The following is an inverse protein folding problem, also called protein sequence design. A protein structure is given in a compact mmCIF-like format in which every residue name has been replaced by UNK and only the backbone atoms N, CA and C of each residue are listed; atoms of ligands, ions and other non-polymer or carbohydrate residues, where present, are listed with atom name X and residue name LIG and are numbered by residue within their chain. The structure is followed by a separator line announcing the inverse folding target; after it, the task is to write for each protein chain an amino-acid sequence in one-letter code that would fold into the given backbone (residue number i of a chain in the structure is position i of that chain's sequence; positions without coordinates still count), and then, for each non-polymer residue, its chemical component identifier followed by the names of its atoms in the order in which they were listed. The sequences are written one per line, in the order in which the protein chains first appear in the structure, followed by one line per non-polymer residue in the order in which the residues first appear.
data_IF_662684344472
#
_entry.id   IF_662684344472
#
_cell.length_a   1.000
_cell.length_b   1.000
_cell.length_c   1.000
_cell.angle_alpha   90.00
_cell.angle_beta   90.00
_cell.angle_gamma   90.00
#
_symmetry.space_group_name_H-M   'P 1'
#
loop_
_entity.id
_entity.type
_entity.pdbx_description
1 polymer ?
#
# COMPACT_ATOMS: atom_id res chain seq x y z
N UNK A 1 17.18 -0.77 13.64
CA UNK A 1 17.80 0.32 13.04
C UNK A 1 16.59 0.98 12.39
N UNK A 2 15.77 0.50 11.53
CA UNK A 2 14.56 0.80 10.49
C UNK A 2 13.44 1.44 11.63
N UNK A 3 13.36 1.53 12.53
CA UNK A 3 12.27 2.61 13.58
C UNK A 3 12.60 3.37 13.60
N UNK A 4 13.75 4.32 13.61
CA UNK A 4 14.62 5.44 14.14
C UNK A 4 14.01 6.08 13.07
N UNK A 5 14.79 5.18 11.52
CA UNK A 5 14.31 6.54 10.16
C UNK A 5 13.71 6.81 10.27
N UNK A 6 12.15 6.48 10.19
CA UNK A 6 11.00 7.75 9.70
C UNK A 6 10.98 9.02 10.71
N UNK A 7 11.39 8.90 12.10
CA UNK A 7 11.91 9.92 12.74
C UNK A 7 13.34 10.71 11.97
N UNK A 8 13.89 10.31 11.97
CA UNK A 8 15.59 10.90 11.73
C UNK A 8 15.20 11.62 10.50
N UNK A 9 14.00 10.93 9.07
CA UNK A 9 13.93 11.80 8.21
C UNK A 9 12.80 12.87 8.44
N UNK A 10 12.13 12.22 9.03
CA UNK A 10 10.53 13.24 9.18
C UNK A 10 11.29 14.93 10.12
N UNK A 11 11.80 14.97 10.82
CA UNK A 11 12.48 15.34 11.77
C UNK A 11 13.56 16.66 10.91
N UNK A 12 14.48 15.90 9.97
CA UNK A 12 15.35 16.88 9.29
C UNK A 12 14.60 17.60 8.35
N UNK A 13 13.70 17.02 7.67
CA UNK A 13 12.69 17.18 6.97
C UNK A 13 11.85 18.75 7.19
N UNK A 14 11.35 18.51 8.05
CA UNK A 14 10.80 19.68 9.15
C UNK A 14 11.62 20.91 9.50
N UNK A 15 12.33 20.38 9.73
CA UNK A 15 13.77 21.72 9.96
C UNK A 15 14.28 21.97 9.36
N UNK A 16 14.27 21.73 8.17
CA UNK A 16 14.91 22.62 6.83
C UNK A 16 13.69 23.03 6.33
N UNK A 17 12.49 22.32 6.32
CA UNK A 17 11.13 23.20 5.70
C UNK A 17 11.21 24.30 6.14
N UNK A 18 11.17 24.76 7.79
CA UNK A 18 10.89 25.62 8.92
C UNK A 18 12.31 26.74 8.42
N UNK A 19 13.43 26.34 8.38
CA UNK A 19 14.14 27.11 8.46
C UNK A 19 14.42 27.68 7.12
N UNK A 20 13.94 27.22 5.88
CA UNK A 20 13.69 27.85 4.96
C UNK A 20 12.52 28.52 4.43
N UNK A 21 11.24 28.15 5.52
CA UNK A 21 10.22 29.42 5.41
C UNK A 21 10.63 30.30 6.30
N UNK A 22 11.47 30.57 7.18
CA UNK A 22 11.60 31.70 8.18
C UNK A 22 12.35 33.25 7.35
N UNK A 23 13.60 32.12 6.18
CA UNK A 23 13.90 33.11 5.73
C UNK A 23 13.40 33.61 3.78
N UNK A 24 12.77 32.49 3.96
CA UNK A 24 11.60 32.90 2.31
C UNK A 24 10.89 34.18 2.52
N UNK A 25 10.04 33.64 3.81
CA UNK A 25 9.40 34.64 4.13
C UNK A 25 9.84 36.06 4.71
N UNK A 26 11.16 36.17 4.96
CA UNK A 26 12.34 37.26 5.27
C UNK A 26 11.62 37.68 7.27
N UNK A 27 11.24 36.38 7.70
CA UNK A 27 11.45 36.45 9.36
C UNK A 27 12.63 36.34 9.91
N UNK A 28 13.44 35.69 8.83
CA UNK A 28 14.91 35.42 10.09
C UNK A 28 16.02 35.60 8.78
N UNK A 29 16.77 37.13 8.79
CA UNK A 29 17.99 37.02 8.21
C UNK A 29 18.93 36.52 8.69
N UNK A 30 20.01 35.87 8.24
CA UNK A 30 21.47 34.94 8.94
C UNK A 30 22.48 36.30 8.91
N UNK A 31 23.01 36.12 10.03
CA UNK A 31 23.65 37.86 10.44
C UNK A 31 25.25 37.79 10.14
N UNK A 32 25.73 36.66 9.06
CA UNK A 32 27.27 37.03 8.77
C UNK A 32 27.11 36.74 7.11
N UNK A 33 26.43 37.41 6.25
CA UNK A 33 26.73 37.62 5.22
C UNK A 33 27.80 38.23 4.57
N UNK A 34 28.65 37.88 3.82
CA UNK A 34 29.46 38.83 2.69
C UNK A 34 28.38 39.84 2.01
N UNK A 35 29.17 40.76 1.41
CA UNK A 35 28.61 41.87 0.46
C UNK A 35 28.37 40.72 -0.94
N UNK A 36 28.70 40.11 -1.31
CA UNK A 36 28.54 39.10 -2.24
C UNK A 36 27.48 37.64 -2.33
N UNK A 37 27.74 37.50 -1.04
CA UNK A 37 26.47 36.25 -0.53
C UNK A 37 25.11 37.42 -0.29
N UNK A 38 24.88 38.83 0.09
CA UNK A 38 23.82 39.03 -0.18
C UNK A 38 23.19 39.43 -1.62
N UNK A 39 23.69 39.69 -2.24
CA UNK A 39 23.49 40.10 -3.48
C UNK A 39 23.21 38.69 -4.13
N UNK A 40 24.21 37.77 -4.07
CA UNK A 40 23.41 36.50 -4.74
C UNK A 40 22.26 36.06 -3.97
N UNK A 41 22.02 36.16 -2.72
CA UNK A 41 20.72 35.44 -2.00
C UNK A 41 19.61 36.55 -3.19
N UNK A 42 20.01 37.87 -2.70
CA UNK A 42 18.76 38.90 -3.19
C UNK A 42 18.61 38.14 -4.72
N UNK A 43 19.49 38.25 -5.71
CA UNK A 43 18.90 37.34 -6.92
C UNK A 43 18.36 36.54 -7.28
N UNK A 44 18.63 35.57 -6.13
CA UNK A 44 18.09 34.13 -6.11
C UNK A 44 16.90 34.35 -5.86
N UNK A 45 16.34 35.12 -5.06
CA UNK A 45 15.61 35.48 -4.04
C UNK A 45 13.90 36.04 -4.97
N UNK A 46 14.84 36.82 -5.69
CA UNK A 46 13.75 37.31 -6.89
C UNK A 46 13.72 36.93 -8.15
N UNK A 47 14.51 35.80 -8.29
CA UNK A 47 14.27 34.56 -9.57
C UNK A 47 13.33 33.33 -9.22
N UNK A 48 13.51 32.98 -7.62
CA UNK A 48 12.98 32.06 -7.24
C UNK A 48 12.13 31.93 -5.75
N UNK A 49 11.65 33.04 -5.41
CA UNK A 49 11.42 33.55 -4.52
C UNK A 49 9.67 32.76 -3.78
N UNK A 50 8.63 32.94 -5.26
CA UNK A 50 7.75 32.27 -4.95
C UNK A 50 8.11 30.46 -4.85
N UNK A 51 8.72 29.96 -5.54
CA UNK A 51 8.73 28.59 -5.56
C UNK A 51 9.43 27.95 -4.02
N UNK A 52 10.56 29.02 -3.53
CA UNK A 52 11.31 28.57 -2.08
C UNK A 52 9.75 28.88 -1.11
N UNK A 53 8.80 29.61 -1.08
CA UNK A 53 8.11 29.68 -0.23
C UNK A 53 6.94 27.97 -0.03
N UNK A 54 6.89 28.04 -1.32
CA UNK A 54 6.27 26.38 -1.58
C UNK A 54 7.03 25.44 -1.30
N UNK A 55 8.01 25.64 -1.72
CA UNK A 55 8.79 24.00 -1.08
C UNK A 55 8.72 23.86 0.43
N UNK A 56 9.10 25.18 0.94
CA UNK A 56 8.90 25.37 2.40
C UNK A 56 7.78 24.57 3.00
N UNK A 57 7.27 25.00 2.51
CA UNK A 57 5.46 24.37 3.08
C UNK A 57 5.19 23.04 2.73
N UNK A 58 5.87 22.36 1.56
CA UNK A 58 5.53 20.93 1.06
C UNK A 58 6.67 20.06 2.46
N UNK A 59 7.88 20.71 2.48
CA UNK A 59 8.83 20.07 3.65
C UNK A 59 8.20 20.03 5.10
N UNK A 60 7.54 20.68 5.39
CA UNK A 60 6.78 21.35 6.50
C UNK A 60 6.12 20.06 6.33
N UNK A 61 4.97 20.42 5.85
CA UNK A 61 3.63 19.62 5.74
C UNK A 61 4.08 17.89 5.87
N UNK A 62 4.85 17.52 4.62
CA UNK A 62 5.46 16.30 4.61
C UNK A 62 5.87 15.85 5.39
N UNK A 63 7.23 16.69 6.44
CA UNK A 63 7.72 16.37 7.51
C UNK A 63 6.84 16.04 8.79
N UNK A 64 5.75 16.80 9.08
CA UNK A 64 5.30 16.93 10.00
C UNK A 64 4.19 15.58 9.99
N UNK A 65 3.88 15.16 8.78
CA UNK A 65 2.98 14.15 7.99
C UNK A 65 3.85 13.07 8.71
N UNK A 66 5.32 12.81 8.08
CA UNK A 66 5.85 11.70 7.86
C UNK A 66 6.13 11.56 10.15
N UNK A 67 6.35 12.25 10.59
CA UNK A 67 6.45 12.23 12.57
C UNK A 67 5.40 11.82 12.72
N UNK A 68 4.00 12.16 12.09
CA UNK A 68 2.24 11.74 12.89
C UNK A 68 2.01 10.11 12.49
N UNK A 69 1.99 9.82 10.95
CA UNK A 69 2.21 8.49 10.71
C UNK A 69 3.58 7.93 9.94
N UNK A 70 4.77 7.77 11.25
CA UNK A 70 5.55 6.92 11.30
C UNK A 70 5.56 5.66 10.87
N UNK A 71 5.77 5.81 9.52
CA UNK A 71 5.75 3.95 8.87
C UNK A 71 7.37 3.32 8.95
N UNK A 72 7.88 2.55 9.51
CA UNK A 72 9.26 1.76 9.89
C UNK A 72 9.58 1.32 8.77
N UNK A 73 8.50 0.27 8.34
CA UNK A 73 8.72 -0.34 6.74
C UNK A 73 9.02 0.13 5.38
N UNK A 74 8.87 1.23 5.35
CA UNK A 74 9.16 2.59 4.04
C UNK A 74 10.52 2.31 4.33
N UNK A 75 11.44 1.99 4.84
CA UNK A 75 12.99 1.83 5.27
C UNK A 75 13.35 0.56 5.63
N UNK A 76 12.64 -0.47 5.32
CA UNK A 76 12.76 -1.11 5.13
C UNK A 76 13.54 -2.22 4.02
N UNK A 77 15.06 -2.29 4.10
CA UNK A 77 15.65 -3.13 3.55
C UNK A 77 15.68 -3.91 2.38
N UNK A 78 14.43 -4.82 2.94
CA UNK A 78 14.28 -6.00 2.71
C UNK A 78 12.66 -6.00 2.33
N UNK A 79 12.35 -4.99 1.69
CA UNK A 79 11.04 -4.16 1.06
C UNK A 79 11.10 -5.34 -0.04
N UNK A 80 11.63 -5.75 -0.79
CA UNK A 80 11.34 -6.91 -1.60
C UNK A 80 10.29 -8.14 -1.42
N UNK A 81 8.97 -7.50 -1.85
CA UNK A 81 7.92 -8.06 -1.40
C UNK A 81 8.33 -9.92 -0.75
N UNK A 82 8.55 -10.44 0.33
CA UNK A 82 8.79 -11.72 0.61
C UNK A 82 7.65 -12.48 -0.39
N UNK A 83 8.53 -12.76 -1.48
CA UNK A 83 7.55 -13.82 -1.89
C UNK A 83 6.42 -14.57 -0.90
N UNK A 84 5.27 -14.47 -1.08
CA UNK A 84 4.19 -15.09 0.40
C UNK A 84 4.25 -16.07 -0.29
N UNK A 85 5.62 -17.30 -0.03
CA UNK A 85 5.35 -18.60 -0.14
C UNK A 85 4.44 -19.27 0.91
N UNK A 86 2.92 -18.93 -0.01
CA UNK A 86 1.73 -20.24 0.48
C UNK A 86 2.14 -21.76 0.27
N UNK A 87 2.00 -22.45 1.66
CA UNK A 87 2.45 -23.70 1.87
C UNK A 87 0.94 -24.49 1.21
N UNK A 88 1.38 -25.33 0.47
CA UNK A 88 0.43 -26.42 0.03
C UNK A 88 -0.95 -26.60 0.97
N UNK A 89 -0.52 -26.80 2.31
CA UNK A 89 -1.28 -26.33 3.68
C UNK A 89 -1.92 -25.81 3.86
N UNK A 90 -1.67 -24.90 3.43
CA UNK A 90 -2.80 -22.95 3.41
C UNK A 90 -3.87 -23.30 1.65
N UNK A 91 -2.98 -23.67 0.74
CA UNK A 91 -4.08 -23.92 -0.72
C UNK A 91 -4.99 -25.11 -0.55
N UNK A 92 -5.08 -26.25 0.34
CA UNK A 92 -6.15 -27.11 1.17
C UNK A 92 -7.08 -26.99 1.84
N UNK A 93 -6.35 -25.70 2.92
CA UNK A 93 -7.50 -25.05 3.91
C UNK A 93 -8.25 -24.07 3.03
N UNK A 94 -7.91 -23.50 2.27
CA UNK A 94 -8.78 -23.09 1.46
C UNK A 94 -9.19 -23.07 0.94
N UNK A 95 -9.22 -24.42 -0.01
CA UNK A 95 -9.88 -25.32 -0.87
C UNK A 95 -10.92 -25.50 0.28
N UNK A 96 -10.76 -26.00 1.48
CA UNK A 96 -11.47 -26.78 2.37
C UNK A 96 -12.41 -25.32 2.96
N UNK A 97 -12.39 -24.48 3.32
CA UNK A 97 -13.22 -23.17 3.52
C UNK A 97 -14.24 -22.60 2.47
N UNK A 98 -14.13 -22.79 1.37
CA UNK A 98 -14.38 -22.61 0.00
C UNK A 98 -15.63 -23.86 -0.41
N UNK A 99 -15.31 -24.93 0.11
CA UNK A 99 -16.25 -25.91 -0.21
C UNK A 99 -17.51 -25.71 1.23
N UNK A 100 -16.97 -25.75 2.23
CA UNK A 100 -17.66 -25.21 3.41
C UNK A 100 -18.57 -24.07 3.21
N UNK A 101 -18.18 -22.88 2.82
CA UNK A 101 -19.10 -21.51 2.24
C UNK A 101 -20.01 -22.08 1.16
N UNK A 102 -19.68 -22.71 0.56
CA UNK A 102 -20.83 -23.63 -0.48
C UNK A 102 -22.06 -24.03 0.49
N UNK A 103 -21.58 -24.48 1.18
CA UNK A 103 -23.03 -24.91 1.95
C UNK A 103 -23.74 -26.60 1.45
N UNK A 104 -25.06 -26.68 1.42
CA UNK A 104 -25.88 -27.66 0.55
C UNK A 104 -25.14 -27.85 -0.57
N UNK A 105 -25.31 -26.84 -1.51
CA UNK A 105 -24.68 -26.71 -2.92
C UNK A 105 -23.25 -27.52 -3.06
N UNK A 106 -22.16 -27.68 -2.06
CA UNK A 106 -21.52 -28.18 -1.67
C UNK A 106 -21.02 -29.71 -1.64
N UNK A 107 -22.69 -29.91 -1.71
CA UNK A 107 -22.40 -31.71 -1.57
C UNK A 107 -23.04 -31.93 -3.17
N UNK A 108 -23.45 -31.30 -3.76
CA UNK A 108 -24.14 -31.55 -5.33
C UNK A 108 -23.13 -31.30 -5.83
N UNK A 109 -22.85 -31.89 -6.78
CA UNK A 109 -22.02 -31.94 -7.27
C UNK A 109 -20.37 -31.55 -7.39
N UNK A 110 -19.97 -32.45 -6.18
CA UNK A 110 -18.52 -32.25 -5.26
C UNK A 110 -17.38 -32.41 -6.16
N UNK A 111 -17.01 -32.71 -6.93
CA UNK A 111 -16.10 -33.09 -7.89
C UNK A 111 -16.12 -31.17 -8.45
N UNK A 112 -17.06 -30.91 -8.81
CA UNK A 112 -17.14 -29.94 -10.39
C UNK A 112 -16.75 -28.37 -8.74
N UNK A 113 -17.41 -28.20 -7.37
CA UNK A 113 -16.93 -27.53 -6.64
C UNK A 113 -16.22 -27.65 -6.36
N UNK A 114 -14.89 -28.81 -6.33
CA UNK A 114 -13.85 -28.78 -5.80
C UNK A 114 -13.28 -28.40 -6.48
N UNK A 115 -12.67 -28.63 -8.09
CA UNK A 115 -12.45 -27.87 -9.42
C UNK A 115 -12.43 -26.32 -9.04
N UNK A 116 -13.51 -25.52 -9.17
CA UNK A 116 -14.03 -24.22 -8.66
C UNK A 116 -13.45 -23.94 -7.31
N UNK A 117 -13.15 -24.39 -6.28
CA UNK A 117 -12.85 -24.10 -4.77
C UNK A 117 -10.85 -23.97 -5.40
N UNK A 118 -10.32 -25.18 -6.23
CA UNK A 118 -8.79 -25.15 -6.43
C UNK A 118 -8.98 -23.98 -7.46
N UNK A 119 -9.48 -23.83 -8.33
CA UNK A 119 -9.41 -22.48 -9.21
C UNK A 119 -9.23 -21.30 -8.23
N UNK A 120 -10.47 -21.10 -7.24
CA UNK A 120 -10.26 -19.89 -6.65
C UNK A 120 -9.29 -19.69 -5.74
N UNK A 121 -8.96 -20.76 -4.73
CA UNK A 121 -7.37 -21.06 -4.35
C UNK A 121 -6.57 -20.41 -4.76
N UNK A 122 -6.28 -21.07 -5.98
CA UNK A 122 -4.87 -20.57 -7.00
C UNK A 122 -4.72 -19.49 -7.39
N UNK A 123 -6.00 -18.67 -7.86
CA UNK A 123 -5.97 -17.20 -8.01
C UNK A 123 -5.71 -16.48 -6.99
N UNK A 124 -6.68 -16.74 -5.58
CA UNK A 124 -6.24 -15.64 -4.46
C UNK A 124 -4.45 -15.89 -3.84
N UNK A 125 -3.73 -17.07 -4.42
CA UNK A 125 -2.73 -17.63 -3.72
C UNK A 125 -1.84 -16.62 -4.81
N UNK A 126 -2.10 -16.80 -6.27
CA UNK A 126 -1.21 -16.11 -7.11
C UNK A 126 -1.21 -14.70 -6.82
N UNK A 127 -1.86 -13.94 -6.51
CA UNK A 127 -2.30 -12.52 -6.16
C UNK A 127 -2.24 -11.69 -5.33
N UNK A 128 -2.47 -12.25 -3.87
CA UNK A 128 -2.40 -11.98 -3.15
C UNK A 128 -1.33 -12.86 -1.89
N UNK A 129 -0.47 -11.91 -1.01
CA UNK A 129 0.31 -13.07 -0.39
C UNK A 129 -1.17 -13.54 0.79
N UNK A 130 -0.59 -14.25 1.69
CA UNK A 130 -1.06 -14.79 2.66
C UNK A 130 -1.46 -13.58 3.82
N UNK A 131 -0.57 -12.38 4.54
CA UNK A 131 -0.75 -11.55 5.06
C UNK A 131 -1.90 -10.29 4.51
N UNK A 132 -1.83 -10.38 3.02
CA UNK A 132 -2.84 -9.60 2.44
C UNK A 132 -4.35 -10.58 2.36
N UNK A 133 -4.35 -11.25 2.25
CA UNK A 133 -5.35 -12.19 1.73
C UNK A 133 -6.12 -12.12 3.73
N UNK A 134 -5.65 -12.46 4.47
CA UNK A 134 -5.81 -12.56 5.85
C UNK A 134 -6.57 -10.90 6.68
N UNK A 135 -5.66 -9.82 5.71
CA UNK A 135 -6.28 -8.61 5.99
C UNK A 135 -7.42 -8.29 5.15
N UNK A 136 -8.05 -9.09 4.25
CA UNK A 136 -9.26 -8.92 3.34
C UNK A 136 -9.97 -9.36 3.53
N UNK A 137 -9.70 -10.65 4.03
CA UNK A 137 -10.57 -11.53 5.34
C UNK A 137 -11.94 -10.77 6.23
N UNK A 138 -10.89 -9.95 7.00
CA UNK A 138 -11.49 -9.03 8.34
C UNK A 138 -12.21 -8.22 7.87
N UNK A 139 -12.47 -7.99 6.54
CA UNK A 139 -12.98 -6.52 6.13
C UNK A 139 -14.42 -7.47 5.72
N UNK A 140 -15.82 -6.01 5.49
CA UNK A 140 -16.73 -6.73 5.51
C UNK A 140 -17.27 -7.21 3.63
N UNK A 141 -18.43 -8.11 4.25
CA UNK A 141 -18.38 -9.21 2.83
C UNK A 141 -18.68 -8.54 1.68
N UNK A 142 -19.40 -6.85 1.68
CA UNK A 142 -19.62 -6.16 0.58
C UNK A 142 -17.89 -5.82 0.09
N UNK A 143 -17.46 -5.51 0.98
CA UNK A 143 -15.85 -5.39 0.41
C UNK A 143 -15.19 -6.63 -0.03
N UNK A 144 -15.19 -7.24 0.17
CA UNK A 144 -14.60 -8.29 0.13
C UNK A 144 -15.48 -9.19 -0.96
N UNK A 145 -16.79 -9.51 -1.57
CA UNK A 145 -16.99 -9.00 -2.93
C UNK A 145 -16.38 -8.30 -3.96
N UNK A 146 -16.27 -6.97 -3.88
CA UNK A 146 -16.03 -6.50 -4.77
C UNK A 146 -14.32 -6.52 -5.10
N UNK A 147 -13.54 -6.97 -4.06
CA UNK A 147 -11.97 -7.46 -4.47
C UNK A 147 -11.87 -8.74 -5.16
N UNK A 148 -12.62 -9.71 -4.67
CA UNK A 148 -12.58 -11.32 -5.35
C UNK A 148 -13.66 -11.48 -6.87
N UNK A 149 -15.28 -10.59 -6.96
CA UNK A 149 -15.69 -11.28 -7.96
C UNK A 149 -15.10 -11.14 -9.11
N UNK A 150 -14.49 -10.16 -9.43
CA UNK A 150 -14.12 -10.48 -10.84
C UNK A 150 -12.40 -11.06 -11.06
N UNK A 151 -11.86 -11.70 -9.56
CA UNK A 151 -10.46 -12.39 -9.59
C UNK A 151 -11.12 -13.57 -9.93
N UNK A 152 -12.37 -14.37 -9.46
CA UNK A 152 -12.82 -15.80 -9.63
C UNK A 152 -13.85 -15.84 -10.91
N UNK A 153 -14.03 -14.93 -11.65
CA UNK A 153 -15.46 -14.66 -12.60
C UNK A 153 -15.33 -15.78 -13.37
N UNK A 154 -13.70 -16.18 -13.78
CA UNK A 154 -13.14 -16.78 -14.55
C UNK A 154 -13.58 -18.57 -14.47
N UNK A 155 -13.60 -18.69 -12.93
CA UNK A 155 -13.59 -19.92 -12.31
C UNK A 155 -14.89 -20.27 -11.89
N UNK A 156 -15.63 -19.04 -11.78
CA UNK A 156 -17.48 -19.19 -11.84
C UNK A 156 -17.84 -19.57 -13.19
N UNK A 157 -17.63 -18.62 -13.91
CA UNK A 157 -18.05 -19.31 -15.24
C UNK A 157 -17.83 -20.42 -15.77
N UNK A 158 -17.32 -20.97 -15.44
CA UNK A 158 -16.34 -22.40 -15.71
C UNK A 158 -17.14 -23.68 -14.84
N UNK A 159 -17.28 -23.30 -13.58
CA UNK A 159 -18.26 -23.63 -12.82
C UNK A 159 -19.29 -24.11 -13.36
N UNK A 160 -20.43 -23.05 -13.53
CA UNK A 160 -21.42 -22.82 -14.31
C UNK A 160 -21.87 -23.54 -15.74
N UNK A 161 -20.76 -23.28 -16.64
CA UNK A 161 -20.84 -24.34 -17.92
C UNK A 161 -20.63 -25.89 -17.43
N UNK A 162 -19.93 -26.38 -16.87
CA UNK A 162 -20.14 -27.80 -16.35
C UNK A 162 -21.59 -28.01 -15.86
N UNK A 163 -22.37 -27.36 -14.61
CA UNK A 163 -23.34 -27.56 -14.25
C UNK A 163 -24.17 -27.70 -15.32
N UNK A 164 -24.57 -26.61 -16.24
CA UNK A 164 -25.35 -26.66 -17.16
C UNK A 164 -25.42 -27.78 -18.21
N UNK A 165 -24.21 -28.26 -18.11
CA UNK A 165 -23.66 -29.51 -19.06
C UNK A 165 -24.15 -30.98 -18.51
N UNK A 166 -24.98 -30.57 -17.20
CA UNK A 166 -25.14 -32.05 -16.62
C UNK A 166 -26.41 -31.97 -16.64
N UNK A 167 -27.27 -30.68 -16.20
CA UNK A 167 -28.73 -30.45 -16.14
C UNK A 167 -29.24 -30.81 -17.47
N UNK A 168 -28.75 -30.62 -18.72
CA UNK A 168 -29.38 -31.01 -20.06
C UNK A 168 -29.52 -32.64 -20.25
#
# INVERSE_FOLDING_TARGET
MNHYLPYIFGISTLLLGIYLFLISFGIYNPKNRTTEQIKKSESFQEKYGIFMKIISVILILRGGYNLLNANPERYAINSSKKESVWSETAKDSLNKYCLIGMGKQGLEFEKINFDYCNCTSEKIMKTYSQEEYENIIKRSQEEQYKIFSELVKECKDKLNQKIDSIQK
#
